data_IF_369296979065
#
_entry.id   IF_369296979065
#
_cell.length_a   1.000
_cell.length_b   1.000
_cell.length_c   1.000
_cell.angle_alpha   90.00
_cell.angle_beta   90.00
_cell.angle_gamma   90.00
#
_symmetry.space_group_name_H-M   'P 1'
#
loop_
_entity.id
_entity.type
_entity.pdbx_description
1 polymer ?
#
# COMPACT_ATOMS: atom_id res chain seq x y z
N UNK A 1 9.54 -50.38 -14.51
CA UNK A 1 9.36 -49.88 -13.73
C UNK A 1 10.26 -48.18 -12.97
N UNK A 2 10.77 -48.29 -14.15
CA UNK A 2 11.81 -47.12 -14.19
C UNK A 2 11.57 -45.41 -13.98
N UNK A 3 10.70 -45.56 -15.27
CA UNK A 3 9.99 -44.35 -15.69
C UNK A 3 9.16 -43.69 -15.18
N UNK A 4 8.40 -44.14 -14.04
CA UNK A 4 7.55 -43.49 -13.36
C UNK A 4 8.23 -42.80 -11.86
N UNK A 5 9.29 -43.18 -11.94
CA UNK A 5 10.36 -42.29 -10.92
C UNK A 5 11.05 -41.00 -11.22
N UNK A 6 11.16 -40.65 -12.70
CA UNK A 6 12.00 -39.63 -12.51
C UNK A 6 10.66 -38.42 -12.93
N UNK A 7 9.79 -38.68 -12.93
CA UNK A 7 8.51 -37.51 -12.68
C UNK A 7 7.68 -36.78 -11.57
N UNK A 8 8.24 -38.18 -10.87
CA UNK A 8 7.81 -37.40 -9.42
C UNK A 8 9.17 -36.58 -9.05
N UNK A 9 10.47 -36.80 -9.09
CA UNK A 9 11.65 -36.17 -8.69
C UNK A 9 11.32 -34.50 -9.08
N UNK A 10 11.00 -34.30 -10.28
CA UNK A 10 10.71 -33.61 -11.02
C UNK A 10 10.15 -32.11 -10.26
N UNK A 11 9.17 -32.28 -9.56
CA UNK A 11 7.79 -32.10 -8.88
C UNK A 11 8.52 -31.51 -7.71
N UNK A 12 9.22 -31.98 -6.62
CA UNK A 12 9.96 -31.49 -5.37
C UNK A 12 10.93 -30.54 -5.74
N UNK A 13 11.44 -30.68 -6.60
CA UNK A 13 12.56 -29.55 -6.75
C UNK A 13 12.47 -28.11 -6.85
N UNK A 14 10.90 -28.08 -7.26
CA UNK A 14 10.02 -26.52 -7.45
C UNK A 14 10.00 -25.79 -5.98
N UNK A 15 10.43 -26.23 -4.80
CA UNK A 15 9.47 -26.16 -3.20
C UNK A 15 11.04 -26.07 -3.05
N UNK A 16 11.91 -25.00 -3.10
CA UNK A 16 12.78 -24.11 -2.38
C UNK A 16 12.31 -23.01 -1.36
N UNK A 17 12.11 -23.25 0.28
CA UNK A 17 11.81 -22.01 1.18
C UNK A 17 12.70 -21.27 1.18
N UNK A 18 13.52 -20.31 0.12
CA UNK A 18 14.00 -19.35 0.36
C UNK A 18 13.65 -18.56 1.63
N UNK A 19 14.96 -18.81 3.23
CA UNK A 19 14.44 -18.71 4.11
C UNK A 19 15.35 -17.22 4.56
N UNK A 20 14.61 -15.89 4.27
CA UNK A 20 15.34 -14.70 4.31
C UNK A 20 14.82 -14.24 5.57
N UNK A 21 16.43 -13.65 6.17
CA UNK A 21 16.55 -13.08 7.10
C UNK A 21 16.09 -11.91 7.66
N UNK A 22 14.91 -12.09 8.26
CA UNK A 22 14.23 -11.20 9.07
C UNK A 22 14.56 -10.23 9.96
N UNK A 23 14.93 -8.86 8.98
CA UNK A 23 15.33 -7.64 9.23
C UNK A 23 13.93 -7.17 9.48
N UNK A 24 14.03 -5.95 10.74
CA UNK A 24 12.68 -5.26 11.04
C UNK A 24 12.63 -4.54 10.13
N UNK A 25 11.75 -5.10 8.61
CA UNK A 25 10.84 -4.22 7.76
C UNK A 25 10.11 -3.07 8.08
N UNK A 26 10.22 -1.83 7.84
CA UNK A 26 9.76 -0.97 8.31
C UNK A 26 8.13 -1.60 7.36
N UNK A 27 6.97 -1.56 7.71
CA UNK A 27 6.15 -2.49 6.83
C UNK A 27 5.28 -1.00 6.46
N UNK A 28 4.73 -1.46 4.35
CA UNK A 28 4.33 -0.34 3.98
C UNK A 28 3.05 -1.50 3.12
N UNK A 29 1.89 -1.20 3.58
CA UNK A 29 1.12 -1.85 2.94
C UNK A 29 0.11 -1.51 1.96
N UNK A 30 0.70 -0.11 1.47
CA UNK A 30 0.13 0.81 0.18
C UNK A 30 1.12 0.19 -0.85
N UNK A 31 0.40 0.18 -2.21
CA UNK A 31 0.87 -0.23 -3.72
C UNK A 31 0.63 0.33 -4.74
N UNK A 32 1.21 -0.17 -5.82
CA UNK A 32 1.62 1.47 -7.01
C UNK A 32 -0.05 1.09 -7.41
N UNK A 33 -0.89 2.23 -7.64
CA UNK A 33 -2.44 2.37 -8.23
C UNK A 33 -3.27 2.55 -6.97
N UNK A 34 -2.38 2.84 -5.81
CA UNK A 34 -3.13 3.05 -4.61
C UNK A 34 -3.53 4.86 -4.71
N UNK A 35 -4.32 5.47 -4.27
CA UNK A 35 -4.71 6.77 -3.98
C UNK A 35 -5.70 7.01 -2.90
N UNK A 36 -6.12 8.32 -2.63
CA UNK A 36 -6.76 8.88 -1.08
C UNK A 36 -6.51 10.36 -1.68
N UNK A 37 -7.96 10.96 -1.25
CA UNK A 37 -7.98 12.04 -1.66
C UNK A 37 -8.97 12.68 -0.07
N UNK A 38 -8.45 14.16 0.02
CA UNK A 38 -8.75 14.98 1.28
C UNK A 38 -9.76 16.00 0.95
N UNK A 39 -10.44 16.45 1.55
CA UNK A 39 -11.47 17.77 2.17
C UNK A 39 -10.69 18.13 2.50
N UNK A 40 -10.34 19.62 2.77
CA UNK A 40 -9.74 20.07 3.69
C UNK A 40 -10.39 21.61 3.51
N UNK A 41 -10.23 21.73 4.69
CA UNK A 41 -10.44 23.05 5.29
C UNK A 41 -9.99 23.92 5.98
N UNK A 42 -9.93 25.33 5.87
CA UNK A 42 -9.00 26.11 6.73
C UNK A 42 -9.42 27.08 7.27
N UNK A 43 -9.27 27.45 8.65
CA UNK A 43 -9.93 28.44 9.59
C UNK A 43 -8.97 30.04 9.75
N UNK A 44 -9.35 31.01 10.09
CA UNK A 44 -8.63 31.90 10.81
C UNK A 44 -8.14 32.54 9.06
N UNK A 45 -6.58 33.16 9.38
CA UNK A 45 -6.26 33.99 8.37
C UNK A 45 -5.18 32.95 7.55
N UNK A 46 -5.44 32.20 6.91
CA UNK A 46 -3.84 31.31 6.09
C UNK A 46 -3.51 32.43 4.97
N UNK A 47 -2.23 31.87 4.90
CA UNK A 47 -1.44 32.33 3.79
C UNK A 47 -2.60 31.76 2.78
N UNK A 48 -2.20 32.55 1.26
CA UNK A 48 -2.48 32.10 0.30
C UNK A 48 -2.12 30.21 -0.30
N UNK A 49 -0.62 29.79 0.20
CA UNK A 49 -0.02 28.88 0.52
C UNK A 49 -0.61 27.29 1.33
N UNK A 50 -1.33 28.18 2.42
CA UNK A 50 -2.27 26.94 3.55
C UNK A 50 -3.86 27.39 3.18
N UNK A 51 -4.30 28.07 2.34
CA UNK A 51 -5.51 28.01 2.20
C UNK A 51 -5.99 27.09 1.11
N UNK A 52 -5.73 25.93 1.76
CA UNK A 52 -5.63 24.22 0.58
C UNK A 52 -7.47 23.90 1.01
N UNK A 53 -8.31 23.36 0.06
CA UNK A 53 -9.55 23.22 0.07
C UNK A 53 -9.84 21.60 -0.50
N UNK A 54 -8.63 20.90 -1.26
CA UNK A 54 -8.53 19.66 -1.77
C UNK A 54 -7.32 19.45 -1.61
N UNK A 55 -6.38 18.02 -1.60
CA UNK A 55 -5.58 17.08 -1.64
C UNK A 55 -5.73 15.85 -2.45
N UNK A 56 -4.88 15.28 -3.59
CA UNK A 56 -4.87 14.04 -3.42
C UNK A 56 -3.60 13.82 -3.74
N UNK A 57 -3.04 12.12 -3.21
CA UNK A 57 -2.16 11.16 -3.10
C UNK A 57 -2.18 9.98 -4.34
N UNK A 58 -1.60 9.88 -5.13
CA UNK A 58 -1.60 9.09 -5.80
C UNK A 58 -0.14 7.96 -6.03
N UNK A 59 -0.23 6.85 -5.17
CA UNK A 59 0.92 5.80 -5.38
C UNK A 59 1.34 5.50 -6.25
N UNK A 60 2.33 5.41 -7.16
CA UNK A 60 2.77 5.09 -8.18
C UNK A 60 3.60 4.41 -8.22
N UNK A 61 4.83 4.10 -7.30
CA UNK A 61 5.99 3.24 -7.02
C UNK A 61 6.37 2.66 -5.73
N UNK A 62 6.25 1.40 -5.54
CA UNK A 62 7.17 1.10 -3.86
C UNK A 62 8.47 0.51 -4.26
N UNK A 63 9.14 0.46 -3.25
CA UNK A 63 10.34 -0.17 -3.62
C UNK A 63 11.20 0.24 -2.25
N UNK A 64 10.70 -1.74 -1.38
CA UNK A 64 10.96 -1.15 0.37
C UNK A 64 10.01 -0.34 1.29
N UNK A 65 10.97 0.54 1.68
CA UNK A 65 10.76 1.90 2.60
C UNK A 65 10.31 3.00 1.65
N UNK A 66 10.59 2.94 0.00
CA UNK A 66 10.67 3.79 -0.44
C UNK A 66 9.23 3.55 -1.49
N UNK A 67 8.39 4.97 -1.70
CA UNK A 67 6.80 5.37 -2.13
C UNK A 67 7.12 6.72 -2.87
N UNK A 68 7.29 6.22 -4.05
CA UNK A 68 7.18 7.39 -4.99
C UNK A 68 5.46 7.72 -5.41
N UNK A 69 5.29 8.90 -5.25
CA UNK A 69 3.83 9.62 -5.06
C UNK A 69 3.62 10.61 -6.09
N UNK A 70 2.73 11.08 -6.78
CA UNK A 70 2.10 12.35 -7.38
C UNK A 70 0.95 12.98 -6.52
N UNK A 71 1.56 13.98 -5.78
CA UNK A 71 0.76 14.66 -5.28
C UNK A 71 -0.19 16.10 -5.99
N UNK A 72 -1.10 16.51 -5.58
CA UNK A 72 -2.13 17.69 -6.42
C UNK A 72 -2.54 18.02 -5.39
N UNK A 73 -2.88 19.38 -5.14
CA UNK A 73 -2.90 20.42 -4.21
C UNK A 73 -4.07 21.32 -4.92
N UNK A 74 -4.94 21.61 -4.25
CA UNK A 74 -6.26 22.83 -5.00
C UNK A 74 -6.39 23.88 -4.06
N UNK A 75 -5.82 24.88 -4.12
CA UNK A 75 -6.32 25.69 -3.14
C UNK A 75 -7.08 26.77 -3.21
N UNK A 76 -7.66 27.67 -1.91
CA UNK A 76 -8.92 27.98 -2.19
C UNK A 76 -8.92 29.19 -3.25
N UNK A 77 -7.96 29.60 -3.85
CA UNK A 77 -8.25 30.60 -5.15
C UNK A 77 -8.73 29.17 -6.29
N UNK A 78 -8.86 27.98 -6.46
CA UNK A 78 -8.92 27.28 -7.42
C UNK A 78 -7.62 26.70 -7.88
N UNK A 79 -6.34 27.35 -7.91
CA UNK A 79 -5.01 26.73 -8.52
C UNK A 79 -5.07 25.88 -7.97
N UNK A 80 -4.62 24.69 -9.00
CA UNK A 80 -4.58 23.31 -9.15
C UNK A 80 -3.09 23.21 -8.88
N UNK A 81 -1.77 22.77 -8.27
CA UNK A 81 -0.84 22.44 -8.09
C UNK A 81 -0.69 20.71 -8.13
N UNK A 82 0.92 20.58 -8.68
CA UNK A 82 1.35 19.46 -9.00
C UNK A 82 2.46 19.18 -8.88
N UNK A 83 2.65 18.12 -8.00
CA UNK A 83 4.26 17.55 -7.20
C UNK A 83 4.47 16.25 -7.73
N UNK A 84 4.63 16.13 -8.92
CA UNK A 84 5.04 14.54 -9.49
C UNK A 84 6.49 14.01 -8.81
N UNK A 85 6.08 12.89 -8.70
CA UNK A 85 7.84 11.96 -8.22
C UNK A 85 8.04 12.01 -7.07
N UNK A 86 7.30 12.59 -6.40
CA UNK A 86 7.60 12.83 -4.72
C UNK A 86 7.92 11.56 -4.14
N UNK A 87 9.46 11.91 -3.81
CA UNK A 87 9.17 10.27 -3.08
C UNK A 87 9.73 10.17 -1.65
N UNK A 88 8.45 9.57 -1.04
CA UNK A 88 8.73 9.40 0.55
C UNK A 88 9.86 8.39 0.77
N UNK A 89 10.10 8.04 1.88
CA UNK A 89 10.57 6.98 2.96
C UNK A 89 10.30 7.03 4.06
N UNK A 90 9.29 5.93 5.01
CA UNK A 90 9.09 5.55 6.05
C UNK A 90 10.46 5.68 6.98
N UNK A 91 11.56 5.01 6.61
CA UNK A 91 12.39 4.66 7.14
C UNK A 91 12.93 6.00 7.40
N UNK A 92 12.93 6.94 6.97
CA UNK A 92 14.27 8.28 7.34
C UNK A 92 12.65 9.41 7.79
N UNK A 93 11.92 9.14 7.71
CA UNK A 93 10.73 10.32 8.18
C UNK A 93 10.39 11.13 7.10
N UNK A 94 10.75 10.91 5.38
CA UNK A 94 10.31 11.48 4.60
C UNK A 94 9.08 10.93 3.95
N UNK A 95 7.59 11.81 5.14
CA UNK A 95 6.68 11.05 5.19
C UNK A 95 4.96 12.00 4.38
N UNK A 96 6.01 13.50 4.15
CA UNK A 96 4.92 14.14 3.34
C UNK A 96 3.98 14.68 4.07
N UNK A 97 4.19 15.47 4.98
CA UNK A 97 3.70 16.14 6.13
C UNK A 97 2.81 15.00 7.33
N UNK A 98 3.13 13.97 7.39
CA UNK A 98 2.31 12.65 7.89
C UNK A 98 1.66 12.00 7.31
N UNK A 99 1.49 12.16 5.64
CA UNK A 99 0.48 11.36 4.67
C UNK A 99 0.79 9.84 5.16
N UNK A 100 2.15 9.03 5.01
CA UNK A 100 2.08 7.93 5.50
C UNK A 100 2.96 7.43 6.90
N UNK A 101 2.54 6.57 7.43
CA UNK A 101 3.63 5.88 8.51
C UNK A 101 3.78 4.63 8.23
N UNK A 102 4.91 3.23 9.17
CA UNK A 102 4.94 2.37 9.06
C UNK A 102 3.62 1.84 9.89
N UNK A 103 2.88 0.38 9.39
CA UNK A 103 1.95 0.23 10.14
C UNK A 103 2.16 -0.91 11.11
N UNK A 104 3.72 -1.24 11.34
CA UNK A 104 3.87 -1.77 12.76
C UNK A 104 3.79 -0.50 13.75
N UNK A 105 3.80 0.64 13.90
CA UNK A 105 3.60 1.13 15.07
C UNK A 105 2.42 0.76 16.28
N UNK A 106 2.29 1.03 17.33
CA UNK A 106 1.58 0.44 18.74
C UNK A 106 1.69 1.65 19.79
N UNK A 107 0.09 2.09 20.09
CA UNK A 107 0.75 2.85 21.54
C UNK A 107 1.25 3.20 22.11
N UNK A 108 1.83 4.40 22.45
CA UNK A 108 3.53 4.40 22.75
C UNK A 108 4.51 4.51 21.96
N UNK A 109 4.41 4.30 20.78
CA UNK A 109 5.69 4.28 19.84
C UNK A 109 5.94 5.89 19.36
N UNK A 110 7.13 6.38 19.34
CA UNK A 110 7.35 7.54 18.55
C UNK A 110 8.17 7.34 17.23
N UNK A 111 7.50 8.19 16.06
CA UNK A 111 8.07 7.84 15.03
C UNK A 111 8.42 9.44 14.47
N UNK A 112 10.01 9.25 13.64
CA UNK A 112 10.02 10.53 13.34
C UNK A 112 9.76 10.78 11.95
N UNK A 113 9.50 12.25 12.09
CA UNK A 113 8.69 12.66 10.33
C UNK A 113 9.84 14.22 10.24
N UNK A 114 10.57 14.11 9.26
CA UNK A 114 11.60 15.70 8.89
C UNK A 114 10.71 16.82 9.02
N UNK A 115 9.55 16.68 8.75
CA UNK A 115 8.58 17.77 8.63
C UNK A 115 7.75 18.33 10.21
N UNK A 116 7.48 17.07 10.73
CA UNK A 116 6.85 17.21 12.22
C UNK A 116 7.95 16.85 13.10
N UNK A 117 8.75 16.49 13.25
CA UNK A 117 9.56 16.10 14.75
C UNK A 117 8.93 14.50 14.84
N UNK A 118 9.18 14.50 16.01
CA UNK A 118 8.51 13.32 16.71
C UNK A 118 7.36 13.16 17.08
N UNK A 119 7.05 12.21 16.41
CA UNK A 119 5.34 11.63 16.45
C UNK A 119 4.77 10.82 17.40
N UNK A 120 4.13 11.50 18.53
CA UNK A 120 3.85 9.84 19.75
C UNK A 120 2.46 9.43 18.96
N UNK A 121 2.36 8.09 19.06
CA UNK A 121 1.27 7.67 18.52
C UNK A 121 0.29 7.08 19.94
N UNK A 122 -0.74 8.06 20.33
CA UNK A 122 -1.27 8.14 21.89
C UNK A 122 -2.35 7.33 22.00
N UNK A 123 -2.98 6.86 20.73
CA UNK A 123 -3.85 5.51 21.29
C UNK A 123 -4.86 5.45 19.53
N UNK A 124 -5.80 4.16 19.97
CA UNK A 124 -6.60 3.82 18.77
C UNK A 124 -8.04 3.29 19.19
N UNK A 125 -8.32 3.94 18.17
CA UNK A 125 -10.27 3.99 17.75
C UNK A 125 -10.74 3.24 16.39
N UNK A 126 -12.13 2.72 16.64
CA UNK A 126 -12.75 2.43 15.60
C UNK A 126 -13.47 3.41 14.90
N UNK A 127 -13.34 3.41 13.45
CA UNK A 127 -14.10 4.68 12.59
C UNK A 127 -14.65 4.14 11.63
N UNK A 128 -15.64 4.51 11.29
CA UNK A 128 -16.15 4.89 9.53
C UNK A 128 -15.49 5.93 8.84
N UNK A 129 -15.00 5.51 7.78
CA UNK A 129 -13.89 6.55 6.61
C UNK A 129 -14.28 5.88 5.61
N UNK A 130 -14.46 6.74 4.55
CA UNK A 130 -15.06 6.48 2.95
C UNK A 130 -15.99 5.30 2.87
N UNK A 131 -16.90 4.63 3.85
CA UNK A 131 -17.61 4.13 4.01
C UNK A 131 -17.05 3.02 4.55
N UNK A 132 -15.98 2.64 4.90
CA UNK A 132 -15.52 1.30 5.46
C UNK A 132 -15.24 1.32 7.28
N UNK A 133 -15.76 0.21 7.62
CA UNK A 133 -14.77 0.27 9.27
C UNK A 133 -13.71 -0.07 9.41
N UNK A 134 -12.91 1.05 10.15
CA UNK A 134 -11.33 1.33 10.31
C UNK A 134 -10.95 1.47 11.43
N UNK A 135 -9.82 0.60 11.82
CA UNK A 135 -8.93 0.35 12.86
C UNK A 135 -8.03 2.00 12.48
N UNK A 136 -8.20 2.75 13.18
CA UNK A 136 -6.98 3.51 13.17
C UNK A 136 -5.68 3.93 14.33
N UNK A 137 -5.08 4.63 14.39
CA UNK A 137 -3.73 4.89 14.80
C UNK A 137 -4.44 6.88 15.49
N UNK A 138 -4.15 6.95 16.06
CA UNK A 138 -4.15 9.01 16.73
C UNK A 138 -2.74 9.11 17.11
N UNK A 139 -2.24 9.86 16.58
CA UNK A 139 -0.69 10.75 16.99
C UNK A 139 -1.19 12.34 17.19
N UNK A 140 0.14 12.50 17.65
CA UNK A 140 0.17 13.91 18.10
C UNK A 140 1.79 14.17 17.68
N UNK A 141 1.90 15.35 17.50
CA UNK A 141 3.60 15.89 16.82
C UNK A 141 3.20 17.47 17.62
N UNK A 142 3.41 18.56 17.33
CA UNK A 142 4.16 19.99 18.11
C UNK A 142 2.98 20.94 17.74
N UNK A 143 2.54 20.78 16.47
CA UNK A 143 1.97 21.75 16.06
C UNK A 143 -0.07 20.51 15.14
N UNK A 144 0.18 19.67 15.36
CA UNK A 144 -0.41 18.60 14.29
C UNK A 144 -0.98 17.38 14.87
N UNK A 145 -2.28 16.87 15.18
CA UNK A 145 -2.82 15.37 15.31
C UNK A 145 -3.48 14.98 14.42
N UNK A 146 -2.94 14.05 14.63
CA UNK A 146 -3.34 12.88 13.10
C UNK A 146 -4.38 11.49 13.58
N UNK A 147 -4.52 11.03 12.56
CA UNK A 147 -5.10 9.66 12.29
C UNK A 147 -4.85 8.87 11.42
N UNK A 148 -4.30 7.64 11.40
CA UNK A 148 -4.11 6.53 10.79
C UNK A 148 -4.48 5.69 10.27
N UNK A 149 -4.93 4.97 9.06
CA UNK A 149 -5.52 3.95 8.98
C UNK A 149 -4.18 2.73 9.61
N UNK A 150 -4.40 2.00 10.57
CA UNK A 150 -3.16 0.80 10.65
C UNK A 150 -3.18 -0.19 10.25
N UNK A 151 -4.13 -0.87 8.89
CA UNK A 151 -3.56 -1.48 8.09
C UNK A 151 -2.37 -0.87 7.24
N UNK A 152 -3.06 0.41 6.48
CA UNK A 152 -2.40 0.99 5.56
C UNK A 152 -1.16 2.20 5.79
N UNK A 153 -1.29 2.40 6.82
CA UNK A 153 -0.59 3.60 7.46
C UNK A 153 -0.87 4.69 6.82
N UNK A 154 -1.68 4.91 5.84
CA UNK A 154 -2.59 6.09 5.44
C UNK A 154 -3.65 6.79 6.26
N UNK A 155 -2.76 8.77 6.08
CA UNK A 155 -3.56 9.29 7.09
C UNK A 155 -5.22 8.98 6.33
N UNK A 156 -5.49 9.29 7.77
CA UNK A 156 -7.41 9.60 7.15
C UNK A 156 -7.70 10.88 7.76
N UNK A 157 -7.23 11.68 8.96
CA UNK A 157 -7.63 13.11 9.45
C UNK A 157 -6.57 13.63 10.24
N UNK A 158 -6.31 15.09 9.83
CA UNK A 158 -5.61 15.49 10.73
C UNK A 158 -6.22 17.01 10.70
N UNK A 159 -5.41 17.68 11.90
CA UNK A 159 -5.73 19.17 12.35
C UNK A 159 -4.31 19.31 12.68
N UNK A 160 -4.01 20.42 12.07
CA UNK A 160 -2.97 21.43 12.05
C UNK A 160 -2.93 22.71 12.79
N UNK A 161 -2.49 22.87 13.51
CA UNK A 161 -2.41 24.68 14.35
C UNK A 161 -1.24 25.13 13.43
N UNK A 162 -1.64 26.44 13.01
CA UNK A 162 -0.09 27.11 12.88
C UNK A 162 -0.80 28.83 13.01
N UNK A 163 0.21 29.75 13.42
CA UNK A 163 -0.04 31.07 14.27
C UNK A 163 -0.98 32.02 13.81
N UNK A 164 -1.54 31.54 12.70
CA UNK A 164 -2.71 32.60 12.22
C UNK A 164 -3.90 31.86 11.62
N UNK A 165 -3.85 29.82 11.48
CA UNK A 165 -4.99 29.47 11.19
C UNK A 165 -4.37 28.25 11.20
N UNK A 166 -5.80 27.56 11.33
CA UNK A 166 -6.27 26.01 11.79
C UNK A 166 -6.64 25.45 10.12
N UNK A 167 -5.47 24.12 10.15
CA UNK A 167 -6.06 23.51 8.89
C UNK A 167 -6.60 22.11 9.42
N UNK A 168 -7.76 21.55 8.72
CA UNK A 168 -7.88 20.08 8.77
C UNK A 168 -8.42 19.29 7.76
N UNK A 169 -7.80 18.21 7.43
CA UNK A 169 -7.98 17.32 6.37
C UNK A 169 -8.41 16.17 7.07
N UNK A 170 -9.21 15.80 5.85
CA UNK A 170 -10.41 14.16 6.36
C UNK A 170 -10.39 13.79 4.97
N UNK A 171 -10.50 12.65 4.59
CA UNK A 171 -10.39 11.26 3.83
C UNK A 171 -12.08 12.20 2.90
N UNK A 172 -12.01 11.93 1.75
CA UNK A 172 -13.29 12.52 1.01
C UNK A 172 -13.59 10.81 0.15
N UNK A 173 -12.59 10.06 -0.32
CA UNK A 173 -12.77 9.06 -1.59
C UNK A 173 -11.47 8.52 -1.13
N UNK A 174 -11.22 7.08 -1.64
CA UNK A 174 -10.18 6.14 -1.90
C UNK A 174 -10.21 5.00 -2.45
N UNK A 175 -9.11 4.51 -2.89
CA UNK A 175 -9.28 3.08 -3.78
C UNK A 175 -8.82 2.08 -2.74
N UNK A 176 -7.76 2.46 -1.19
CA UNK A 176 -7.77 1.86 -0.46
C UNK A 176 -7.89 0.06 0.24
N UNK A 177 -9.34 0.56 0.29
CA UNK A 177 -10.09 0.00 1.20
C UNK A 177 -10.98 -0.81 0.42
N UNK A 178 -11.32 -0.93 -0.89
CA UNK A 178 -11.72 -1.56 -1.62
C UNK A 178 -11.57 -3.15 -2.11
N UNK A 179 -12.52 -4.03 -2.06
CA UNK A 179 -11.87 -5.31 -3.06
C UNK A 179 -10.93 -5.18 -4.02
N UNK A 180 -10.14 -5.64 -4.09
CA UNK A 180 -9.03 -5.42 -5.33
C UNK A 180 -9.56 -6.77 -6.39
N UNK A 181 -9.69 -6.45 -7.68
CA UNK A 181 -9.55 -7.68 -9.07
C UNK A 181 -8.12 -8.18 -8.83
N UNK A 182 -7.78 -8.99 -8.62
CA UNK A 182 -6.75 -10.09 -9.03
C UNK A 182 -6.00 -9.16 -10.71
N UNK A 183 -4.49 -9.60 -10.34
CA UNK A 183 -3.67 -8.91 -11.40
C UNK A 183 -3.90 -9.64 -12.36
N UNK A 184 -4.38 -9.14 -13.34
CA UNK A 184 -4.87 -9.77 -15.16
C UNK A 184 -3.28 -10.58 -15.33
N UNK A 185 -2.13 -10.51 -14.80
CA UNK A 185 -1.04 -10.87 -15.24
C UNK A 185 -0.87 -11.93 -14.55
N UNK A 186 -1.07 -12.18 -13.06
CA UNK A 186 -1.46 -12.96 -12.12
C UNK A 186 -2.90 -14.09 -12.88
N UNK A 187 -3.50 -13.87 -13.04
CA UNK A 187 -4.65 -14.49 -13.49
C UNK A 187 -4.44 -15.13 -14.89
N UNK A 188 -3.40 -14.50 -15.87
CA UNK A 188 -2.85 -15.10 -17.00
C UNK A 188 -1.88 -16.30 -16.77
N UNK A 189 -1.21 -15.90 -15.52
CA UNK A 189 0.04 -17.08 -15.50
C UNK A 189 -0.87 -18.41 -14.86
N UNK A 190 -1.96 -18.25 -13.99
CA UNK A 190 -2.45 -19.29 -13.89
C UNK A 190 -3.79 -20.19 -14.76
N UNK A 191 -4.34 -19.41 -15.53
CA UNK A 191 -4.40 -19.47 -17.08
C UNK A 191 -3.79 -20.45 -17.85
N UNK A 192 -2.23 -20.16 -18.19
CA UNK A 192 -1.68 -20.52 -18.89
C UNK A 192 -0.94 -21.79 -18.23
N UNK A 193 -0.57 -21.71 -16.83
CA UNK A 193 -0.29 -22.94 -15.87
C UNK A 193 -1.36 -23.92 -15.82
N UNK A 194 -2.60 -23.66 -15.78
CA UNK A 194 -3.52 -25.37 -16.09
C UNK A 194 -3.57 -25.65 -17.52
N UNK A 195 -3.55 -24.88 -18.75
CA UNK A 195 -3.24 -25.24 -20.42
C UNK A 195 -2.53 -26.17 -20.23
N UNK A 196 -1.21 -25.88 -19.67
CA UNK A 196 0.13 -26.52 -19.64
C UNK A 196 0.01 -28.18 -19.16
N UNK A 197 -0.90 -27.56 -17.70
CA UNK A 197 -0.79 -29.14 -17.01
C UNK A 197 -1.99 -29.96 -18.05
N UNK A 198 -3.12 -29.47 -18.67
CA UNK A 198 -4.14 -30.22 -18.94
C UNK A 198 -3.49 -30.92 -20.19
N UNK A 199 -2.23 -30.00 -21.07
CA UNK A 199 -1.97 -30.89 -22.49
C UNK A 199 -0.99 -31.84 -22.03
N UNK A 200 -0.16 -31.81 -20.51
CA UNK A 200 0.91 -32.77 -19.81
C UNK A 200 -0.32 -34.43 -20.30
N UNK A 201 -1.18 -33.67 -18.97
CA UNK A 201 -2.07 -35.29 -18.97
C UNK A 201 -2.91 -35.09 -20.29
N UNK A 202 -2.90 -34.73 -21.22
CA UNK A 202 -3.26 -35.48 -22.27
C UNK A 202 -2.55 -36.38 -23.12
N UNK A 203 -1.32 -35.81 -23.51
CA UNK A 203 -0.18 -36.86 -23.97
C UNK A 203 0.32 -37.61 -22.87
N UNK A 204 0.27 -37.61 -22.29
CA UNK A 204 0.69 -38.70 -21.40
C UNK A 204 -0.72 -39.98 -21.41
N UNK A 205 -1.72 -39.61 -21.04
CA UNK A 205 -3.12 -40.29 -21.83
C UNK A 205 -2.55 -40.73 -23.18
N UNK A 206 -1.91 -40.30 -24.09
CA UNK A 206 -1.92 -40.77 -25.42
C UNK A 206 -1.03 -41.44 -25.53
N UNK A 207 -0.06 -41.61 -24.72
CA UNK A 207 1.30 -42.40 -24.77
C UNK A 207 1.10 -43.48 -24.23
N UNK A 208 0.36 -43.45 -22.75
CA UNK A 208 -0.35 -44.91 -22.34
C UNK A 208 -1.43 -46.02 -23.27
N UNK A 209 -2.10 -44.83 -24.13
CA UNK A 209 -2.83 -45.83 -24.42
C UNK A 209 -2.34 -46.23 -26.57
N UNK A 210 -0.82 -45.93 -26.49
CA UNK A 210 -0.25 -46.45 -28.03
C UNK A 210 0.09 -48.13 -26.94
N UNK A 211 -0.53 -49.14 -28.00
CA UNK A 211 -0.04 -50.32 -27.41
C UNK A 211 1.22 -50.62 -27.93
N UNK A 212 1.96 -51.28 -26.97
CA UNK A 212 3.30 -51.76 -27.48
C UNK A 212 3.64 -52.42 -28.82
N UNK A 213 3.24 -52.47 -29.57
CA UNK A 213 3.74 -53.53 -31.24
C UNK A 213 4.72 -54.14 -30.91
N UNK A 214 4.75 -55.41 -29.88
CA UNK A 214 5.93 -56.13 -30.14
C UNK A 214 5.75 -56.47 -31.76
N UNK A 215 7.43 -55.98 -31.87
CA UNK A 215 7.83 -56.49 -33.42
C UNK A 215 8.70 -57.96 -32.76
N UNK A 216 8.04 -58.78 -33.63
CA UNK A 216 8.08 -60.88 -33.79
C UNK A 216 9.08 -60.34 -34.87
#
# INVERSE_FOLDING_TARGET
MIKFAFVFLLITFLICPIIGTAGASTSITVQAGDWIEYNVTTTGNPTPIHNITWARLDVKVVMGSKINTDTQTRLGNGTLWLEPNTTFNVATGVVGEGAIIPTNLTVGDVYFSVYEGNITVTGTQTLMVAGAERTVLAGEAANTSFMWDKETGVMVKATTTLEDCMVFSEVAATNLWQPRTPDSKIVYAFIAAAIVALIAVVLVGVFLRYPHKKNN
#
